data_IF_198828834505
#
_entry.id   IF_198828834505
#
_cell.length_a   1.000
_cell.length_b   1.000
_cell.length_c   1.000
_cell.angle_alpha   90.00
_cell.angle_beta   90.00
_cell.angle_gamma   90.00
#
_symmetry.space_group_name_H-M   'P 1'
#
loop_
_entity.id
_entity.type
_entity.pdbx_description
1 polymer ?
#
# COMPACT_ATOMS: atom_id res chain seq x y z
N UNK A 1 12.53 -14.09 15.40
CA UNK A 1 11.81 -14.75 14.51
C UNK A 1 9.91 -14.18 15.31
N UNK A 2 9.87 -12.97 15.66
CA UNK A 2 8.85 -12.29 15.90
C UNK A 2 8.12 -11.45 15.01
N UNK A 3 9.06 -10.84 14.11
CA UNK A 3 9.10 -9.39 13.46
C UNK A 3 8.08 -9.74 11.72
N UNK A 4 8.28 -11.00 11.34
CA UNK A 4 7.49 -11.21 9.91
C UNK A 4 5.77 -11.46 10.26
N UNK A 5 5.50 -12.06 11.82
CA UNK A 5 4.68 -12.86 11.47
C UNK A 5 3.72 -11.26 11.79
N UNK A 6 4.15 -10.34 12.67
CA UNK A 6 3.46 -9.08 13.48
C UNK A 6 2.81 -8.26 11.53
N UNK A 7 4.27 -7.95 11.73
CA UNK A 7 4.13 -7.43 9.89
C UNK A 7 3.09 -8.23 9.10
N UNK A 8 2.67 -9.17 8.80
CA UNK A 8 2.13 -9.92 7.73
C UNK A 8 0.93 -10.30 8.57
N UNK A 9 0.68 -10.11 9.44
CA UNK A 9 -0.84 -9.96 10.43
C UNK A 9 -1.51 -8.34 9.79
N UNK A 10 -0.65 -7.84 10.10
CA UNK A 10 -1.05 -6.11 9.86
C UNK A 10 -1.28 -6.18 8.53
N UNK A 11 -0.84 -6.27 7.37
CA UNK A 11 -1.28 -6.53 5.84
C UNK A 11 -2.05 -6.88 5.76
N UNK A 12 -2.44 -8.22 6.22
CA UNK A 12 -3.71 -9.03 6.13
C UNK A 12 -5.10 -8.42 6.85
N UNK A 13 -5.02 -7.73 8.25
CA UNK A 13 -6.20 -6.66 8.78
C UNK A 13 -6.54 -5.70 7.84
N UNK A 14 -5.01 -5.13 7.33
CA UNK A 14 -5.45 -3.87 6.36
C UNK A 14 -6.37 -4.23 5.18
N UNK A 15 -6.05 -5.32 4.48
CA UNK A 15 -6.89 -5.88 3.25
C UNK A 15 -8.41 -6.60 3.71
N UNK A 16 -8.54 -7.25 4.67
CA UNK A 16 -9.37 -7.70 5.84
C UNK A 16 -10.50 -6.55 5.46
N UNK A 17 -10.11 -4.79 6.20
CA UNK A 17 -10.85 -4.21 6.67
C UNK A 17 -11.10 -3.01 5.19
N UNK A 18 -10.28 -3.36 4.14
CA UNK A 18 -10.73 -2.82 2.49
C UNK A 18 -11.73 -3.13 2.39
N UNK A 19 -11.84 -4.70 2.07
CA UNK A 19 -12.51 -5.59 1.70
C UNK A 19 -14.16 -5.30 2.96
N UNK A 20 -14.13 -4.96 3.93
CA UNK A 20 -15.04 -4.67 4.28
C UNK A 20 -15.93 -3.36 4.26
N UNK A 21 -15.05 -2.16 4.22
CA UNK A 21 -15.10 -1.01 3.75
C UNK A 21 -16.13 -1.03 2.28
N UNK A 22 -15.57 -1.97 1.37
CA UNK A 22 -15.91 -1.77 -0.12
C UNK A 22 -17.61 -2.27 -0.23
N UNK A 23 -17.30 -3.30 0.34
CA UNK A 23 -18.95 -4.30 0.76
C UNK A 23 -20.02 -3.43 1.28
N UNK A 24 -19.19 -2.49 2.53
CA UNK A 24 -20.42 -1.45 3.49
C UNK A 24 -20.28 -0.45 2.30
N UNK A 25 -19.43 0.28 1.27
CA UNK A 25 -20.07 1.11 0.52
C UNK A 25 -21.04 1.10 -0.77
N UNK A 26 -20.25 -0.31 -1.44
CA UNK A 26 -21.47 -0.94 -2.15
C UNK A 26 -22.94 -1.17 -1.78
N UNK A 27 -22.99 -1.69 -0.45
CA UNK A 27 -24.10 -1.92 0.02
C UNK A 27 -24.98 -0.40 0.13
N UNK A 28 -24.24 0.39 0.61
CA UNK A 28 -24.68 1.73 1.06
C UNK A 28 -25.39 2.20 -0.79
N UNK A 29 -24.96 2.42 -1.67
CA UNK A 29 -25.44 2.75 -2.64
C UNK A 29 -26.29 1.61 -3.94
N UNK A 30 -26.17 0.69 -3.02
CA UNK A 30 -27.58 -0.01 -3.42
C UNK A 30 -28.90 0.32 -2.61
N UNK A 31 -28.56 1.16 -1.63
CA UNK A 31 -29.77 1.52 -0.78
C UNK A 31 -30.18 3.00 -0.91
N UNK A 32 -28.95 3.67 -1.67
CA UNK A 32 -29.31 4.96 -2.10
C UNK A 32 -29.02 5.84 -0.86
N UNK A 33 -28.13 5.57 -0.18
CA UNK A 33 -27.68 6.08 1.40
C UNK A 33 -26.57 6.88 1.14
N UNK A 34 -26.95 8.53 1.42
CA UNK A 34 -26.03 9.33 0.99
C UNK A 34 -25.83 10.11 2.78
N UNK A 35 -23.78 10.19 3.16
CA UNK A 35 -23.95 10.90 3.89
C UNK A 35 -23.17 12.36 3.99
N UNK A 36 -24.00 13.13 4.49
CA UNK A 36 -23.34 15.03 3.92
C UNK A 36 -22.04 15.03 4.49
N UNK A 37 -21.16 14.37 5.41
CA UNK A 37 -19.73 14.38 6.01
C UNK A 37 -19.02 13.17 6.11
N UNK A 38 -17.91 13.13 5.59
CA UNK A 38 -17.31 11.94 5.78
C UNK A 38 -17.42 11.18 7.25
N UNK A 39 -16.97 12.34 8.19
CA UNK A 39 -17.36 11.78 9.71
C UNK A 39 -17.91 11.09 10.32
N UNK A 40 -19.65 10.83 9.48
CA UNK A 40 -20.83 10.17 9.59
C UNK A 40 -20.21 8.51 9.26
N UNK A 41 -19.82 8.86 7.83
CA UNK A 41 -19.50 7.52 6.44
C UNK A 41 -18.63 6.75 7.89
N UNK A 42 -17.21 7.60 8.40
CA UNK A 42 -16.15 6.85 9.14
C UNK A 42 -16.96 6.32 10.49
N UNK A 43 -17.93 6.55 11.06
CA UNK A 43 -18.62 5.94 12.17
C UNK A 43 -19.60 4.89 12.09
N UNK A 44 -20.22 5.41 11.08
CA UNK A 44 -21.31 3.56 10.34
C UNK A 44 -19.70 2.75 10.13
N UNK A 45 -19.13 3.21 9.12
CA UNK A 45 -17.72 1.99 8.53
C UNK A 45 -17.25 1.62 10.01
N UNK A 46 -16.46 1.80 10.91
CA UNK A 46 -16.39 1.54 12.34
C UNK A 46 -16.83 0.50 13.06
N UNK A 47 -18.27 1.12 13.00
CA UNK A 47 -19.09 -0.02 13.57
C UNK A 47 -19.21 -1.52 12.54
N UNK A 48 -19.74 -0.93 11.23
CA UNK A 48 -19.60 -2.20 10.56
C UNK A 48 -18.02 -3.77 10.64
N UNK A 49 -16.97 -2.55 10.28
CA UNK A 49 -15.52 -3.17 10.43
C UNK A 49 -15.48 -4.13 11.95
N UNK A 50 -16.21 -3.08 13.23
CA UNK A 50 -16.42 -3.85 14.37
C UNK A 50 -17.48 -5.07 14.39
N UNK A 51 -18.40 -5.47 13.70
CA UNK A 51 -19.36 -5.86 13.39
C UNK A 51 -18.76 -7.07 12.72
N UNK A 52 -18.01 -6.95 11.72
CA UNK A 52 -17.60 -8.33 10.57
C UNK A 52 -16.29 -9.23 11.72
N UNK A 53 -15.38 -7.84 12.04
CA UNK A 53 -14.64 -8.66 13.25
C UNK A 53 -15.29 -9.42 14.62
N UNK A 54 -16.19 -8.71 15.20
CA UNK A 54 -16.61 -9.79 15.89
C UNK A 54 -17.33 -10.95 15.72
N UNK A 55 -18.41 -10.86 14.66
CA UNK A 55 -18.66 -12.26 13.45
C UNK A 55 -17.61 -13.21 13.56
N UNK A 56 -16.63 -12.88 13.03
CA UNK A 56 -15.04 -13.49 12.81
C UNK A 56 -14.92 -14.24 14.12
N UNK A 57 -14.95 -13.94 15.35
CA UNK A 57 -14.43 -14.55 16.47
C UNK A 57 -15.13 -15.03 16.93
N UNK A 58 -16.66 -14.85 16.84
CA UNK A 58 -17.90 -15.80 17.16
C UNK A 58 -17.85 -17.08 16.71
N UNK A 59 -17.43 -16.66 15.36
CA UNK A 59 -17.69 -17.89 14.01
C UNK A 59 -16.40 -19.36 14.80
N UNK A 60 -15.06 -19.20 15.84
CA UNK A 60 -14.00 -19.19 16.29
C UNK A 60 -14.60 -19.62 17.60
N UNK A 61 -15.59 -19.08 17.88
CA UNK A 61 -15.90 -19.76 19.55
C UNK A 61 -15.67 -20.98 20.09
N UNK A 62 -15.97 -21.99 19.19
CA UNK A 62 -15.38 -23.24 20.12
C UNK A 62 -13.92 -23.48 21.34
N UNK A 63 -13.85 -22.50 20.87
CA UNK A 63 -12.39 -22.21 21.59
C UNK A 63 -12.39 -21.76 23.12
N UNK A 64 -13.84 -21.45 23.58
CA UNK A 64 -13.90 -21.13 25.21
C UNK A 64 -13.26 -19.69 25.08
N UNK A 65 -13.50 -18.94 24.25
CA UNK A 65 -12.60 -17.71 24.51
C UNK A 65 -13.72 -16.38 24.92
N UNK A 66 -13.40 -15.65 25.83
CA UNK A 66 -14.05 -14.33 26.16
C UNK A 66 -13.69 -13.58 24.78
N UNK A 67 -15.13 -13.41 24.51
CA UNK A 67 -15.11 -11.88 22.93
C UNK A 67 -15.05 -10.61 23.81
N UNK A 68 -14.33 -9.74 23.34
CA UNK A 68 -14.51 -8.45 23.82
C UNK A 68 -15.41 -7.78 23.42
N UNK A 69 -16.25 -7.07 23.66
CA UNK A 69 -17.26 -6.19 23.64
C UNK A 69 -16.63 -4.58 22.72
N UNK A 70 -15.58 -4.48 23.54
CA UNK A 70 -14.82 -3.12 22.75
C UNK A 70 -14.83 -2.98 21.62
N UNK A 71 -14.89 -1.76 20.99
CA UNK A 71 -14.92 -1.50 19.67
C UNK A 71 -13.43 -1.23 19.47
N UNK A 72 -12.94 -2.33 18.06
CA UNK A 72 -11.66 -2.86 18.10
C UNK A 72 -11.21 -1.71 16.53
N UNK A 73 -12.29 -1.38 15.72
CA UNK A 73 -12.21 0.50 14.95
C UNK A 73 -12.57 1.13 15.46
N UNK A 74 -12.10 2.54 15.70
CA UNK A 74 -12.20 3.77 15.84
C UNK A 74 -12.34 4.57 14.54
N UNK A 75 -13.54 5.71 14.33
CA UNK A 75 -13.80 5.86 13.17
C UNK A 75 -12.54 7.23 13.07
N UNK A 76 -12.19 7.68 14.27
CA UNK A 76 -10.74 8.38 14.20
C UNK A 76 -9.95 7.83 13.39
N UNK A 77 -9.47 6.49 13.97
CA UNK A 77 -8.55 6.05 13.13
C UNK A 77 -8.63 5.59 11.31
N UNK A 78 -9.94 5.17 11.10
CA UNK A 78 -10.10 5.41 9.71
C UNK A 78 -10.27 6.92 9.20
N UNK A 79 -10.59 7.76 9.63
CA UNK A 79 -10.32 9.31 9.04
C UNK A 79 -8.44 9.96 9.29
N UNK A 80 -7.81 9.25 9.56
CA UNK A 80 -6.52 9.50 9.87
C UNK A 80 -5.58 8.86 9.14
N UNK A 81 -6.24 7.74 8.64
CA UNK A 81 -5.66 6.20 8.00
C UNK A 81 -5.27 6.82 6.76
N UNK A 82 -4.21 7.08 5.98
CA UNK A 82 -3.64 7.37 4.53
C UNK A 82 -4.31 6.43 3.59
N UNK A 83 -4.57 5.09 4.19
CA UNK A 83 -5.05 3.66 3.49
C UNK A 83 -6.78 4.20 3.11
N UNK A 84 -7.46 4.63 4.33
CA UNK A 84 -8.87 3.98 4.51
C UNK A 84 -9.49 5.65 3.91
N UNK A 85 -8.66 6.48 4.46
CA UNK A 85 -9.25 7.85 4.37
C UNK A 85 -9.83 8.43 2.75
N UNK A 86 -8.81 7.55 1.74
CA UNK A 86 -9.08 8.47 0.34
C UNK A 86 -10.22 7.58 0.40
N UNK A 87 -10.30 6.42 0.19
CA UNK A 87 -11.30 6.29 -0.42
C UNK A 87 -12.96 6.08 0.57
N UNK A 88 -12.90 7.13 1.39
CA UNK A 88 -14.39 7.37 2.19
C UNK A 88 -14.28 8.99 1.75
N UNK A 89 -13.51 9.60 1.29
CA UNK A 89 -13.67 10.59 0.42
C UNK A 89 -13.68 10.63 -0.82
N UNK A 90 -13.42 9.99 -1.55
CA UNK A 90 -14.01 9.53 -2.94
C UNK A 90 -15.03 9.17 -3.08
N UNK A 91 -15.66 8.05 -2.06
CA UNK A 91 -17.17 8.04 -2.21
C UNK A 91 -17.92 8.85 -1.81
N UNK A 92 -17.71 10.33 -0.86
CA UNK A 92 -18.57 11.45 -0.40
C UNK A 92 -18.58 12.13 -1.36
N UNK A 93 -17.66 12.23 -2.46
CA UNK A 93 -17.07 13.24 -3.41
C UNK A 93 -18.18 12.85 -4.61
N UNK A 94 -18.01 11.60 -5.19
CA UNK A 94 -18.46 10.66 -5.77
C UNK A 94 -20.14 10.76 -5.68
N UNK A 95 -20.74 10.76 -4.15
CA UNK A 95 -22.38 10.68 -4.26
C UNK A 95 -22.64 12.13 -3.91
N UNK A 96 -21.89 13.31 -3.44
CA UNK A 96 -22.40 14.33 -3.87
C UNK A 96 -21.91 15.43 -4.81
N UNK A 97 -21.38 14.58 -6.06
CA UNK A 97 -21.25 15.52 -6.99
C UNK A 97 -20.07 16.25 -6.98
N UNK A 98 -19.43 16.20 -6.51
CA UNK A 98 -18.23 17.49 -6.14
C UNK A 98 -16.70 17.69 -6.69
N UNK A 99 -16.55 16.29 -7.45
CA UNK A 99 -15.10 16.23 -7.77
C UNK A 99 -15.45 16.07 -9.68
N UNK A 100 -14.31 16.53 -10.71
CA UNK A 100 -13.76 16.28 -12.26
C UNK A 100 -13.71 14.58 -12.21
N UNK A 101 -14.17 13.88 -12.94
CA UNK A 101 -14.40 12.99 -13.45
C UNK A 101 -13.25 12.45 -13.60
N UNK A 102 -12.24 13.13 -13.82
CA UNK A 102 -10.75 12.62 -13.23
C UNK A 102 -10.08 12.52 -12.47
N UNK A 103 -10.39 13.54 -10.97
CA UNK A 103 -10.07 13.09 -10.03
C UNK A 103 -10.54 12.57 -9.67
N UNK A 104 -11.49 11.23 -9.76
CA UNK A 104 -12.43 10.14 -9.43
C UNK A 104 -11.67 9.25 -9.96
N UNK A 105 -10.88 9.00 -11.46
CA UNK A 105 -10.29 7.79 -12.05
C UNK A 105 -8.74 8.11 -11.31
N UNK A 106 -8.10 9.18 -11.14
CA UNK A 106 -6.89 8.96 -10.32
C UNK A 106 -6.93 8.09 -8.80
N UNK A 107 -7.94 8.83 -7.69
CA UNK A 107 -8.30 7.98 -6.91
C UNK A 107 -8.42 6.66 -6.58
N UNK A 108 -9.42 5.91 -7.87
CA UNK A 108 -9.50 4.61 -8.08
C UNK A 108 -8.24 4.09 -8.38
N UNK A 109 -7.71 4.95 -9.27
CA UNK A 109 -5.83 3.84 -9.58
C UNK A 109 -5.02 3.96 -8.68
N UNK A 110 -5.18 5.18 -7.58
CA UNK A 110 -4.19 5.35 -6.16
C UNK A 110 -4.87 4.11 -5.21
N UNK A 111 -6.21 3.96 -5.36
CA UNK A 111 -6.90 2.41 -4.63
C UNK A 111 -6.32 1.37 -5.21
N UNK A 112 -6.26 1.22 -6.55
CA UNK A 112 -5.70 -0.27 -6.95
C UNK A 112 -4.67 -0.45 -6.62
N UNK A 113 -3.45 0.49 -6.76
CA UNK A 113 -2.02 0.38 -6.44
C UNK A 113 -2.07 -0.25 -4.70
N UNK A 114 -2.87 0.83 -4.08
CA UNK A 114 -2.55 0.29 -2.69
C UNK A 114 -3.05 -1.40 -2.07
N UNK A 115 -4.04 -1.74 -3.05
CA UNK A 115 -4.39 -3.33 -2.99
C UNK A 115 -3.20 -4.02 -3.40
N UNK A 116 -3.21 -4.03 -4.61
CA UNK A 116 -1.63 -4.34 -5.25
C UNK A 116 -0.34 -4.45 -4.32
N UNK A 117 -0.40 -3.15 -3.80
CA UNK A 117 0.66 -3.04 -2.54
C UNK A 117 0.99 -4.46 -1.86
N UNK A 118 -0.57 -4.52 -0.87
CA UNK A 118 -0.85 -5.10 0.06
C UNK A 118 -0.81 -6.43 0.02
N UNK A 119 -1.28 -7.09 -1.67
CA UNK A 119 -1.26 -8.45 -2.00
C UNK A 119 -0.42 -8.79 -2.75
N UNK A 120 0.91 -7.84 -3.19
CA UNK A 120 2.33 -8.17 -3.33
C UNK A 120 3.23 -8.32 -1.84
N UNK A 121 2.68 -7.62 -1.01
CA UNK A 121 3.55 -7.46 0.32
C UNK A 121 3.12 -9.11 0.89
N UNK A 122 2.05 -9.57 0.94
CA UNK A 122 1.46 -10.58 1.54
C UNK A 122 2.03 -11.83 0.84
N UNK A 123 2.07 -11.75 -0.54
CA UNK A 123 2.72 -12.80 -1.73
C UNK A 123 4.31 -13.02 -1.39
N UNK A 124 4.65 -12.01 -1.21
CA UNK A 124 6.40 -11.94 -0.65
C UNK A 124 7.33 -12.64 0.90
N UNK A 125 5.39 -12.23 1.51
CA UNK A 125 5.75 -12.93 2.74
C UNK A 125 5.73 -14.44 2.60
N UNK A 126 4.95 -14.89 2.11
CA UNK A 126 4.34 -16.27 1.57
C UNK A 126 5.55 -16.94 0.92
N UNK A 127 6.21 -16.39 0.23
CA UNK A 127 7.31 -17.02 -0.43
C UNK A 127 8.65 -16.94 0.27
N UNK A 128 8.93 -16.18 1.37
CA UNK A 128 9.96 -16.61 2.24
C UNK A 128 9.51 -17.10 3.14
N UNK A 129 7.67 -17.26 3.59
CA UNK A 129 7.89 -18.81 4.61
C UNK A 129 8.36 -20.28 3.78
N UNK A 130 7.50 -20.45 2.27
CA UNK A 130 8.36 -21.11 1.71
C UNK A 130 9.56 -21.86 1.25
N UNK A 131 10.47 -20.62 1.22
CA UNK A 131 11.64 -20.96 1.20
C UNK A 131 12.41 -21.47 2.33
N UNK A 132 11.91 -21.03 3.55
CA UNK A 132 12.59 -21.46 4.73
C UNK A 132 12.05 -22.45 5.22
N UNK A 133 10.73 -22.98 4.71
CA UNK A 133 10.27 -24.17 4.95
C UNK A 133 11.40 -25.26 4.29
N UNK A 134 11.59 -25.07 2.34
CA UNK A 134 12.19 -25.62 1.63
C UNK A 134 13.87 -25.45 1.89
N UNK A 135 14.02 -25.17 2.79
CA UNK A 135 15.16 -24.93 3.65
C UNK A 135 16.36 -24.29 2.74
N UNK A 136 15.90 -24.06 1.76
CA UNK A 136 16.42 -22.78 0.55
C UNK A 136 16.54 -21.76 1.40
N UNK A 137 17.45 -21.90 2.02
CA UNK A 137 17.94 -20.44 2.85
C UNK A 137 18.66 -19.49 1.82
N UNK A 138 17.58 -18.66 1.24
CA UNK A 138 18.01 -17.42 0.16
C UNK A 138 18.16 -16.26 1.56
N UNK A 139 19.88 -16.79 1.49
CA UNK A 139 20.36 -15.86 2.72
C UNK A 139 20.66 -14.32 1.28
N UNK A 140 20.60 -14.43 0.26
CA UNK A 140 21.40 -13.44 -0.86
C UNK A 140 20.11 -13.08 -1.85
N UNK A 141 19.14 -13.69 -2.24
CA UNK A 141 18.42 -13.63 -3.66
C UNK A 141 17.68 -12.90 -3.30
N UNK A 142 16.59 -12.04 -2.43
CA UNK A 142 15.48 -11.92 -2.15
C UNK A 142 15.86 -9.79 -1.82
N UNK A 143 16.90 -9.66 -1.20
CA UNK A 143 18.02 -8.59 -0.91
C UNK A 143 18.36 -7.98 -2.68
N UNK A 144 18.70 -8.62 -3.50
CA UNK A 144 19.18 -8.70 -4.87
C UNK A 144 18.12 -8.45 -5.39
N UNK A 145 16.61 -8.98 -5.65
CA UNK A 145 15.63 -8.30 -6.02
C UNK A 145 14.82 -7.27 -5.78
N UNK A 146 14.63 -6.62 -5.02
CA UNK A 146 14.07 -6.11 -4.10
C UNK A 146 15.16 -4.30 -4.61
N UNK A 147 16.59 -4.92 -4.47
CA UNK A 147 17.67 -3.53 -4.73
C UNK A 147 17.80 -3.78 -6.48
N UNK A 148 17.60 -4.82 -7.06
CA UNK A 148 17.48 -4.66 -8.80
C UNK A 148 15.91 -4.17 -9.59
N UNK A 149 14.99 -4.29 -8.14
CA UNK A 149 13.36 -3.42 -8.73
C UNK A 149 14.15 -2.40 -9.01
N UNK A 150 14.72 -2.01 -8.03
CA UNK A 150 14.73 -0.38 -7.60
C UNK A 150 15.40 0.43 -8.29
N UNK A 151 16.77 -0.57 -8.75
CA UNK A 151 17.80 -0.05 -9.68
C UNK A 151 16.71 -0.14 -10.83
N UNK A 152 16.00 -1.21 -11.43
CA UNK A 152 15.56 -1.13 -12.93
C UNK A 152 14.55 0.10 -13.04
N UNK A 153 14.09 0.41 -12.08
CA UNK A 153 12.93 1.42 -12.16
C UNK A 153 13.77 2.51 -12.38
N UNK A 154 14.94 2.96 -11.34
CA UNK A 154 16.07 3.75 -11.57
C UNK A 154 16.36 4.03 -12.92
N UNK A 155 16.46 2.93 -13.62
CA UNK A 155 17.33 3.01 -15.03
C UNK A 155 16.13 3.01 -16.02
N UNK A 156 14.62 2.54 -15.89
CA UNK A 156 13.73 3.47 -16.51
C UNK A 156 13.53 4.63 -16.71
N UNK A 157 13.32 5.36 -15.21
CA UNK A 157 13.54 6.77 -15.02
C UNK A 157 14.33 7.36 -15.78
N UNK A 158 15.50 7.20 -15.50
CA UNK A 158 17.02 7.51 -16.28
C UNK A 158 16.90 7.59 -17.50
N UNK A 159 16.14 6.36 -18.34
CA UNK A 159 15.92 6.82 -19.70
C UNK A 159 14.73 7.01 -20.26
N UNK A 160 14.03 7.46 -19.36
CA UNK A 160 12.64 8.30 -19.88
C UNK A 160 12.82 9.55 -19.78
N UNK A 161 13.59 10.13 -19.16
CA UNK A 161 14.16 11.46 -19.26
C UNK A 161 15.86 11.80 -19.60
N UNK A 162 16.26 10.78 -20.04
CA UNK A 162 17.71 10.76 -20.53
C UNK A 162 18.08 12.27 -21.51
N UNK A 163 16.56 13.41 -21.76
CA UNK A 163 17.03 14.45 -22.63
C UNK A 163 17.11 15.67 -21.21
N UNK A 164 16.87 15.13 -20.01
CA UNK A 164 16.80 16.03 -18.79
C UNK A 164 18.05 15.45 -17.74
N UNK A 165 18.78 14.31 -17.78
CA UNK A 165 19.33 13.88 -17.16
C UNK A 165 21.35 13.44 -17.43
N UNK A 166 22.21 13.95 -17.38
CA UNK A 166 23.28 13.05 -17.50
C UNK A 166 23.83 12.16 -16.54
N UNK A 167 25.28 11.51 -16.50
CA UNK A 167 25.77 10.78 -15.72
C UNK A 167 27.00 11.73 -16.13
N UNK A 168 27.93 12.15 -15.10
CA UNK A 168 28.98 13.05 -15.41
C UNK A 168 29.98 12.75 -13.86
N UNK A 169 30.70 12.65 -14.26
CA UNK A 169 31.63 12.41 -12.47
C UNK A 169 31.50 11.49 -11.75
N UNK A 170 30.35 10.57 -11.96
CA UNK A 170 29.79 9.40 -10.96
C UNK A 170 28.13 10.08 -10.18
N UNK A 171 28.11 11.26 -10.23
CA UNK A 171 27.07 11.84 -10.17
C UNK A 171 25.76 12.13 -11.47
N UNK A 172 24.69 12.03 -11.40
CA UNK A 172 23.28 11.98 -12.41
C UNK A 172 23.28 13.64 -11.86
N UNK A 173 23.48 14.50 -13.17
CA UNK A 173 23.67 16.12 -13.38
C UNK A 173 22.35 16.44 -14.40
N UNK A 174 22.03 17.43 -14.41
CA UNK A 174 21.04 18.00 -15.34
C UNK A 174 22.13 18.80 -16.34
N UNK A 175 21.38 18.32 -17.95
CA UNK A 175 22.81 18.72 -19.01
C UNK A 175 22.49 20.47 -18.78
N UNK A 176 23.00 21.18 -18.21
CA UNK A 176 22.68 22.86 -17.61
C UNK A 176 23.97 23.58 -17.78
N UNK A 177 24.05 24.94 -18.34
CA UNK A 177 25.39 25.18 -17.67
C UNK A 177 25.97 25.55 -15.92
N UNK A 178 24.88 25.08 -15.22
CA UNK A 178 24.87 25.06 -13.60
C UNK A 178 25.07 23.82 -13.41
N UNK A 179 24.74 22.95 -14.23
CA UNK A 179 25.20 21.81 -13.80
C UNK A 179 24.73 21.12 -12.44
N UNK A 180 23.35 21.37 -11.98
CA UNK A 180 23.17 21.39 -10.27
C UNK A 180 22.95 19.28 -10.91
N UNK A 181 23.67 19.08 -9.46
CA UNK A 181 23.34 17.92 -8.96
C UNK A 181 22.40 17.01 -8.54
N UNK A 182 21.53 16.28 -9.20
CA UNK A 182 20.02 15.69 -9.23
C UNK A 182 20.09 14.63 -7.89
N UNK A 183 21.71 13.25 -8.36
CA UNK A 183 22.10 12.65 -7.42
C UNK A 183 23.53 12.89 -7.14
N UNK A 184 23.85 12.78 -5.79
CA UNK A 184 25.14 13.45 -5.92
C UNK A 184 26.24 11.58 -5.76
N UNK A 185 27.45 11.57 -6.15
CA UNK A 185 28.23 10.24 -6.79
C UNK A 185 28.50 9.59 -5.58
N UNK A 186 28.09 9.89 -4.14
CA UNK A 186 28.63 9.01 -3.16
C UNK A 186 26.88 7.83 -2.50
N UNK A 187 25.61 8.38 -3.14
CA UNK A 187 24.56 8.07 -3.50
C UNK A 187 24.16 7.61 -4.75
N UNK A 188 24.96 7.82 -5.91
CA UNK A 188 24.83 7.25 -7.10
C UNK A 188 25.56 5.88 -7.38
N UNK A 189 26.80 6.07 -6.33
CA UNK A 189 27.38 4.75 -6.98
C UNK A 189 26.85 3.41 -6.78
N UNK A 190 26.19 3.29 -5.89
CA UNK A 190 25.48 1.71 -5.98
C UNK A 190 25.07 1.33 -6.65
N UNK A 191 24.19 2.33 -7.67
CA UNK A 191 23.74 2.19 -9.15
C UNK A 191 24.46 1.71 -10.06
N UNK A 192 25.51 2.72 -10.25
CA UNK A 192 26.38 2.58 -11.20
C UNK A 192 27.02 1.22 -11.00
N UNK A 193 27.95 0.79 -10.28
CA UNK A 193 27.78 -0.56 -9.82
C UNK A 193 27.43 -1.77 -10.25
N UNK A 194 25.78 -1.33 -10.30
CA UNK A 194 24.84 -2.35 -10.27
C UNK A 194 25.02 -2.43 -12.16
N UNK A 195 24.75 -0.91 -12.30
CA UNK A 195 24.43 -0.86 -14.20
C UNK A 195 25.42 -1.42 -14.90
N UNK A 196 26.58 -1.46 -14.49
CA UNK A 196 28.14 -1.34 -14.95
C UNK A 196 28.13 -3.50 -14.99
N UNK A 197 27.44 -4.28 -14.07
CA UNK A 197 27.25 -5.62 -14.09
C UNK A 197 26.10 -6.13 -14.85
N UNK A 198 25.53 -5.49 -15.60
CA UNK A 198 24.74 -6.07 -16.68
C UNK A 198 25.42 -5.96 -17.90
N UNK A 199 26.68 -5.74 -18.06
CA UNK A 199 27.16 -5.49 -19.10
C UNK A 199 28.63 -5.98 -18.73
#
# INVERSE_FOLDING_TARGET
MKVSSERQWQHINIQKRLDIIEKTLAHLDSKNVNYKKVTYLARHLANEITLAERREMEQHAELGIKISTKKTCRASSLLKSSTYRPRMDLWIRRNNNISTQEGLELAELRFKLIKLSNEHDILLDELRALQEIHGRKSNSALITTERNEGMTIAQMVINHFKEFCEIHGGALIEPSPGRPVIVPANLFSAYLNWAKSLY
#
